data_IF_430120714279
#
_entry.id   IF_430120714279
#
_cell.length_a   1.000
_cell.length_b   1.000
_cell.length_c   1.000
_cell.angle_alpha   90.00
_cell.angle_beta   90.00
_cell.angle_gamma   90.00
#
_symmetry.space_group_name_H-M   'P 1'
#
loop_
_entity.id
_entity.type
_entity.pdbx_description
1 polymer ?
#
# COMPACT_ATOMS: atom_id res chain seq x y z
N UNK A 1 -2.77 -64.73 40.07
CA UNK A 1 -3.71 -66.10 39.96
C UNK A 1 -4.91 -65.31 40.15
N UNK A 2 -5.85 -65.34 39.60
CA UNK A 2 -7.54 -65.04 39.50
C UNK A 2 -7.14 -63.39 38.96
N UNK A 3 -8.19 -63.33 38.00
CA UNK A 3 -8.73 -63.79 36.88
C UNK A 3 -9.48 -62.48 35.88
N UNK A 4 -9.68 -62.67 34.48
CA UNK A 4 -9.98 -61.92 33.52
C UNK A 4 -11.30 -61.13 33.44
N UNK A 5 -11.55 -60.14 33.48
CA UNK A 5 -13.02 -59.22 33.08
C UNK A 5 -12.95 -58.53 31.65
N UNK A 6 -13.37 -59.44 30.54
CA UNK A 6 -13.23 -58.59 29.63
C UNK A 6 -14.79 -57.29 29.32
N UNK A 7 -14.33 -55.82 29.25
CA UNK A 7 -15.35 -55.49 28.72
C UNK A 7 -14.85 -54.45 27.85
N UNK A 8 -15.62 -54.57 26.19
CA UNK A 8 -15.34 -53.82 25.26
C UNK A 8 -16.64 -52.76 25.59
N UNK A 9 -16.14 -51.50 25.81
CA UNK A 9 -17.20 -50.28 25.52
C UNK A 9 -16.73 -49.49 24.15
N UNK A 10 -17.72 -49.27 23.46
CA UNK A 10 -17.94 -48.85 22.68
C UNK A 10 -18.09 -46.91 22.88
N UNK A 11 -17.73 -46.00 21.67
CA UNK A 11 -18.29 -45.12 21.10
C UNK A 11 -16.86 -43.68 22.31
N UNK A 12 -16.51 -42.77 21.64
CA UNK A 12 -17.12 -41.83 20.37
C UNK A 12 -15.57 -41.15 19.93
N UNK A 13 -15.19 -40.87 18.59
CA UNK A 13 -14.70 -40.14 17.89
C UNK A 13 -15.32 -38.91 18.27
N UNK A 14 -14.79 -38.17 18.65
CA UNK A 14 -15.03 -36.56 18.54
C UNK A 14 -14.17 -35.74 17.33
N UNK A 15 -14.33 -35.87 16.09
CA UNK A 15 -13.70 -34.93 14.98
C UNK A 15 -14.96 -34.06 15.63
N UNK A 16 -14.07 -32.62 15.94
CA UNK A 16 -14.65 -31.53 15.90
C UNK A 16 -14.40 -30.93 14.49
N UNK A 17 -15.13 -31.18 13.58
CA UNK A 17 -15.40 -30.43 12.22
C UNK A 17 -15.45 -29.12 12.63
N UNK A 18 -14.80 -28.88 13.24
CA UNK A 18 -14.63 -27.00 13.03
C UNK A 18 -14.46 -26.82 11.67
N UNK A 19 -15.71 -26.36 10.86
CA UNK A 19 -15.39 -25.42 9.56
C UNK A 19 -14.82 -24.34 9.86
N UNK A 20 -13.59 -24.18 9.59
CA UNK A 20 -13.07 -22.91 9.42
C UNK A 20 -14.17 -22.34 7.92
N UNK A 21 -14.39 -21.40 8.05
CA UNK A 21 -15.05 -21.04 6.92
C UNK A 21 -14.47 -19.86 6.65
N UNK A 22 -13.47 -19.60 5.90
CA UNK A 22 -12.51 -19.24 4.86
C UNK A 22 -13.20 -18.26 4.25
N UNK A 23 -13.62 -16.90 4.59
CA UNK A 23 -14.50 -16.08 3.94
C UNK A 23 -13.13 -15.80 3.21
N UNK A 24 -13.56 -15.89 1.32
CA UNK A 24 -12.22 -15.14 0.58
C UNK A 24 -12.12 -13.73 0.83
N UNK A 25 -10.96 -13.56 1.63
CA UNK A 25 -10.57 -12.05 2.05
C UNK A 25 -10.80 -10.89 0.74
N UNK A 26 -12.10 -10.45 0.23
CA UNK A 26 -11.74 -9.26 -1.15
C UNK A 26 -10.81 -8.11 -0.98
N UNK A 27 -9.59 -8.43 -1.26
CA UNK A 27 -9.25 -7.17 -1.24
C UNK A 27 -9.69 -6.16 -2.55
N UNK A 28 -9.82 -4.58 -2.14
CA UNK A 28 -9.91 -3.60 -3.23
C UNK A 28 -8.51 -4.03 -4.67
N UNK A 29 -9.00 -3.80 -6.00
CA UNK A 29 -7.89 -4.20 -6.56
C UNK A 29 -7.50 -2.56 -6.66
N UNK A 30 -6.09 -2.83 -6.76
CA UNK A 30 -5.36 -1.52 -6.95
C UNK A 30 -5.10 -1.63 -8.42
N UNK A 31 -5.39 -0.25 -8.79
CA UNK A 31 -5.60 0.22 -9.98
C UNK A 31 -4.18 1.28 -10.14
N UNK A 32 -3.08 0.67 -11.24
CA UNK A 32 -2.21 1.53 -11.53
C UNK A 32 -2.78 2.91 -12.25
N UNK A 33 -1.53 3.73 -12.23
CA UNK A 33 -1.99 5.18 -12.98
C UNK A 33 -1.66 5.25 -14.56
N UNK A 34 -2.07 6.00 -15.16
CA UNK A 34 -1.69 6.08 -16.81
C UNK A 34 0.40 6.00 -16.74
N UNK A 35 0.30 5.29 -17.60
CA UNK A 35 1.78 4.64 -18.03
C UNK A 35 2.86 4.33 -17.16
N UNK A 36 1.85 3.73 -15.89
CA UNK A 36 2.63 2.52 -15.31
C UNK A 36 2.39 0.92 -15.58
N UNK A 37 3.42 -0.40 -15.10
CA UNK A 37 2.88 -1.24 -15.33
C UNK A 37 1.77 -1.63 -14.72
N UNK A 38 1.01 -2.65 -15.27
CA UNK A 38 -0.29 -3.21 -14.42
C UNK A 38 0.45 -4.51 -13.64
N UNK A 39 -0.87 -4.80 -12.41
CA UNK A 39 0.22 -6.05 -11.82
C UNK A 39 0.37 -7.26 -11.53
N UNK A 40 -0.71 -7.71 -12.95
CA UNK A 40 -0.15 -8.99 -13.82
C UNK A 40 1.00 -9.06 -14.55
N UNK A 41 2.04 -7.96 -15.17
CA UNK A 41 2.99 -7.65 -16.16
C UNK A 41 4.11 -7.73 -14.57
N UNK A 42 3.81 -7.12 -13.36
CA UNK A 42 4.89 -7.53 -12.27
C UNK A 42 4.75 -8.75 -11.72
N UNK A 43 3.56 -9.87 -11.98
CA UNK A 43 3.44 -11.21 -11.37
C UNK A 43 2.91 -10.84 -9.97
N UNK A 44 1.91 -9.67 -9.41
CA UNK A 44 1.48 -9.63 -8.22
C UNK A 44 -0.33 -9.26 -8.46
N UNK A 45 -0.51 -9.84 -7.63
CA UNK A 45 -1.78 -9.46 -6.95
C UNK A 45 -2.62 -8.22 -6.11
N UNK A 46 -3.65 -8.09 -6.04
CA UNK A 46 -3.93 -7.19 -5.19
C UNK A 46 -4.10 -7.44 -3.76
N UNK A 47 -3.92 -8.95 -3.53
CA UNK A 47 -3.67 -9.69 -2.16
C UNK A 47 -1.82 -9.30 -1.95
N UNK A 48 -1.34 -9.33 -2.23
CA UNK A 48 -0.06 -9.24 -2.59
C UNK A 48 0.60 -7.92 -1.66
N UNK A 49 -0.29 -6.91 -2.27
CA UNK A 49 0.26 -5.17 -2.21
C UNK A 49 -0.78 -5.42 -0.67
N UNK A 50 -1.63 -5.73 -0.84
CA UNK A 50 -2.48 -5.34 0.52
C UNK A 50 -1.87 -6.41 1.68
N UNK A 51 -0.63 -7.44 1.54
CA UNK A 51 -0.31 -8.11 2.75
C UNK A 51 1.06 -7.26 2.82
N UNK A 52 1.77 -6.66 1.92
CA UNK A 52 2.69 -5.91 2.17
C UNK A 52 4.02 -7.16 1.35
N UNK A 53 3.52 -7.79 0.66
CA UNK A 53 4.83 -8.64 -0.15
C UNK A 53 5.33 -7.69 -1.43
N UNK A 54 6.89 -7.82 -1.38
CA UNK A 54 7.64 -7.10 -1.96
C UNK A 54 8.37 -8.38 -2.84
N UNK A 55 8.39 -7.79 -3.80
CA UNK A 55 9.30 -8.22 -5.03
C UNK A 55 11.15 -7.76 -5.36
N UNK A 56 10.53 -6.31 -4.98
CA UNK A 56 12.45 -5.85 -4.64
C UNK A 56 13.20 -5.51 -3.44
N UNK A 57 14.18 -6.54 -3.36
CA UNK A 57 15.34 -6.39 -2.36
C UNK A 57 16.10 -4.48 -2.32
N UNK A 58 15.49 -4.16 -1.38
CA UNK A 58 15.85 -3.00 -0.78
C UNK A 58 17.32 -2.49 -0.34
N UNK A 59 18.00 -2.13 -1.04
CA UNK A 59 19.38 -1.49 -0.30
C UNK A 59 19.13 0.34 0.05
N UNK A 60 19.29 -0.01 1.91
CA UNK A 60 18.99 1.22 2.39
C UNK A 60 19.59 2.18 1.43
N UNK A 61 19.11 3.44 1.53
CA UNK A 61 19.92 4.68 0.59
C UNK A 61 19.65 6.11 1.53
N UNK A 62 20.74 6.75 1.73
CA UNK A 62 20.78 7.44 2.57
C UNK A 62 19.67 9.01 2.59
N UNK A 63 19.29 9.12 3.74
CA UNK A 63 18.67 10.62 3.64
C UNK A 63 19.28 11.88 2.82
N UNK A 64 18.28 12.15 2.00
CA UNK A 64 18.61 13.50 1.37
C UNK A 64 17.25 14.00 2.00
N UNK A 65 16.78 15.21 2.67
CA UNK A 65 15.63 15.66 3.38
C UNK A 65 15.44 17.25 1.84
N UNK A 66 13.94 16.40 1.46
CA UNK A 66 13.40 17.17 0.81
C UNK A 66 13.03 18.52 1.96
N UNK A 67 13.03 19.86 1.17
CA UNK A 67 12.10 21.07 2.19
C UNK A 67 10.84 21.36 2.05
N UNK A 68 10.14 20.22 1.50
CA UNK A 68 8.74 20.13 2.08
C UNK A 68 8.26 19.85 3.25
N UNK A 69 7.43 20.47 4.13
CA UNK A 69 6.84 20.57 5.39
C UNK A 69 5.72 19.21 4.69
N UNK A 70 5.67 17.95 5.42
CA UNK A 70 4.69 17.18 5.46
C UNK A 70 3.45 17.85 5.71
N UNK A 71 2.53 17.48 4.99
CA UNK A 71 1.42 18.05 5.48
C UNK A 71 0.02 17.04 5.78
N UNK A 72 -0.82 17.18 7.34
CA UNK A 72 -1.50 15.93 7.34
C UNK A 72 -3.25 16.06 7.60
N UNK A 73 -3.69 17.36 6.50
CA UNK A 73 -5.12 17.36 5.90
C UNK A 73 -5.20 17.04 4.98
N UNK A 74 -6.61 16.44 4.88
CA UNK A 74 -7.27 15.71 3.58
C UNK A 74 -7.34 17.87 2.97
N UNK A 75 -7.32 17.67 1.21
CA UNK A 75 -7.77 19.13 0.64
C UNK A 75 -9.30 19.20 0.31
N UNK A 76 -10.03 18.61 1.01
CA UNK A 76 -11.52 18.32 1.21
C UNK A 76 -12.22 17.33 0.33
N UNK A 77 -11.13 16.26 0.08
CA UNK A 77 -11.65 14.70 -0.90
C UNK A 77 -11.54 14.08 0.60
N UNK A 78 -11.11 14.05 1.69
CA UNK A 78 -11.73 13.53 2.51
C UNK A 78 -10.17 12.29 2.76
N UNK A 79 -10.19 11.55 4.29
CA UNK A 79 -9.65 10.71 4.75
C UNK A 79 -9.90 8.85 4.34
N UNK A 80 -8.84 8.63 3.96
CA UNK A 80 -8.94 7.02 3.20
C UNK A 80 -8.83 6.27 4.37
N UNK A 81 -9.13 5.02 4.20
CA UNK A 81 -8.41 3.75 5.05
C UNK A 81 -7.04 3.71 4.83
N UNK A 82 -6.50 3.22 5.48
CA UNK A 82 -4.32 2.81 5.84
C UNK A 82 -4.28 1.76 5.05
N UNK A 83 -5.25 0.96 5.16
CA UNK A 83 -5.21 -0.41 4.23
C UNK A 83 -5.04 0.03 2.43
N UNK A 84 -5.70 0.91 2.03
CA UNK A 84 -5.78 1.15 0.90
C UNK A 84 -4.80 2.19 0.61
N UNK A 85 -4.54 3.11 1.17
CA UNK A 85 -3.06 3.85 0.97
C UNK A 85 -1.99 3.19 1.14
N UNK A 86 -1.62 2.03 1.62
CA UNK A 86 -1.12 1.24 1.87
C UNK A 86 -1.10 0.10 0.81
N UNK A 87 -1.86 0.06 0.25
CA UNK A 87 -1.86 -1.18 -0.98
C UNK A 87 -0.76 -0.34 -1.74
N UNK A 88 -1.52 1.15 -2.03
CA UNK A 88 -0.81 1.75 -3.52
C UNK A 88 0.70 2.15 -3.38
N UNK A 89 0.84 2.32 -1.94
CA UNK A 89 2.80 2.64 -1.56
C UNK A 89 3.37 1.71 -1.76
N UNK A 90 2.83 -0.04 -1.47
CA UNK A 90 3.28 -1.07 -1.59
C UNK A 90 3.36 -1.57 -3.29
N UNK A 91 2.89 -1.00 -4.10
CA UNK A 91 2.65 -1.31 -5.52
C UNK A 91 3.79 -0.21 -6.23
N UNK A 92 3.55 1.33 -5.96
CA UNK A 92 4.80 2.30 -6.02
C UNK A 92 6.33 2.01 -5.81
N UNK A 93 6.50 0.85 -4.32
CA UNK A 93 7.26 0.17 -3.75
C UNK A 93 7.92 -0.64 -4.90
N UNK A 94 6.90 -1.70 -5.44
CA UNK A 94 7.75 -2.74 -6.02
C UNK A 94 7.78 -2.52 -8.03
N UNK A 95 7.35 -1.59 -8.20
CA UNK A 95 8.25 -0.26 -9.34
C UNK A 95 9.73 -0.26 -9.08
N UNK A 96 10.32 0.01 -7.76
CA UNK A 96 11.88 0.34 -7.99
C UNK A 96 12.28 1.20 -8.30
N UNK A 97 13.28 1.31 -9.30
CA UNK A 97 13.57 2.61 -10.09
C UNK A 97 12.93 2.92 -11.61
N UNK A 98 12.11 2.38 -11.37
CA UNK A 98 11.22 2.81 -12.53
C UNK A 98 10.76 4.37 -12.72
N UNK A 99 10.42 5.03 -13.30
CA UNK A 99 10.82 6.36 -13.02
C UNK A 99 9.04 6.76 -13.10
N UNK A 100 8.48 7.42 -11.87
CA UNK A 100 7.52 8.10 -11.74
C UNK A 100 7.22 9.36 -12.34
N UNK A 101 6.59 9.55 -13.23
CA UNK A 101 6.54 11.30 -14.04
C UNK A 101 5.72 11.49 -13.66
N UNK A 102 5.63 13.22 -13.57
CA UNK A 102 4.17 13.86 -13.35
C UNK A 102 4.38 15.17 -14.01
N UNK A 103 3.56 15.50 -14.78
CA UNK A 103 3.32 16.47 -16.03
C UNK A 103 2.98 18.14 -15.08
N UNK A 104 2.47 18.87 -15.76
CA UNK A 104 2.00 19.91 -15.57
C UNK A 104 0.84 19.71 -14.77
N UNK A 105 -0.12 18.99 -14.65
CA UNK A 105 -0.98 18.85 -14.31
C UNK A 105 -0.99 17.48 -13.16
N UNK A 106 -1.48 17.51 -11.85
CA UNK A 106 -1.41 15.74 -11.04
C UNK A 106 -1.90 14.90 -11.55
N UNK A 107 -0.99 13.97 -11.52
CA UNK A 107 -0.76 12.73 -11.76
C UNK A 107 -1.09 11.89 -10.75
N UNK A 108 -2.52 10.90 -11.46
CA UNK A 108 -3.05 9.49 -10.61
C UNK A 108 -1.97 8.75 -10.63
N UNK A 109 -1.26 8.23 -9.75
CA UNK A 109 0.05 6.96 -9.74
C UNK A 109 -0.44 5.36 -9.54
N UNK A 110 -2.08 5.79 -8.37
CA UNK A 110 -2.25 4.47 -8.36
C UNK A 110 -3.85 4.88 -7.34
N UNK A 111 -4.61 3.98 -7.81
CA UNK A 111 -5.74 4.05 -6.78
C UNK A 111 -5.90 2.43 -6.21
N UNK A 112 -6.56 2.83 -4.98
CA UNK A 112 -6.64 1.39 -4.22
C UNK A 112 -7.96 1.12 -3.27
N UNK A 113 -8.87 0.95 -3.83
CA UNK A 113 -10.36 1.26 -2.44
C UNK A 113 -10.54 2.85 -2.62
N UNK A 114 -10.86 2.90 -1.54
CA UNK A 114 -11.10 4.73 -1.34
C UNK A 114 -9.84 5.63 -1.83
N UNK A 115 -8.90 4.92 -1.67
CA UNK A 115 -7.64 5.92 -1.77
C UNK A 115 -7.34 6.15 -3.51
N UNK A 116 -6.74 7.47 -3.54
CA UNK A 116 -6.07 8.26 -4.70
C UNK A 116 -4.64 8.92 -4.00
N UNK A 117 -3.67 8.24 -4.83
CA UNK A 117 -2.45 8.35 -4.92
C UNK A 117 -2.42 9.24 -5.80
N UNK A 118 -1.68 10.44 -5.62
CA UNK A 118 -1.22 11.56 -6.69
C UNK A 118 0.09 11.59 -6.46
N UNK A 119 0.88 12.19 -8.10
CA UNK A 119 1.94 13.22 -7.69
C UNK A 119 1.29 14.72 -8.62
N UNK A 120 2.49 15.85 -7.89
CA UNK A 120 1.79 16.90 -8.39
C UNK A 120 3.83 17.57 -8.20
N UNK A 121 3.40 18.51 -9.36
CA UNK A 121 5.09 19.33 -9.73
C UNK A 121 4.77 20.39 -9.19
N UNK A 122 5.85 20.56 -8.32
CA UNK A 122 6.13 21.92 -7.48
C UNK A 122 7.08 22.82 -8.52
N UNK A 123 7.94 22.43 -9.58
CA UNK A 123 9.20 22.91 -10.16
C UNK A 123 9.06 23.95 -10.93
N UNK A 124 7.59 24.11 -11.35
CA UNK A 124 7.26 24.88 -12.80
C UNK A 124 7.53 24.75 -13.60
N UNK A 125 8.44 23.38 -13.88
CA UNK A 125 8.51 23.33 -15.12
C UNK A 125 7.21 22.02 -16.24
N UNK A 126 7.71 21.66 -17.22
CA UNK A 126 6.74 20.75 -17.98
C UNK A 126 6.71 19.48 -17.59
N UNK A 127 7.43 18.64 -17.03
CA UNK A 127 7.52 17.73 -15.74
C UNK A 127 8.62 17.96 -14.63
N UNK A 128 8.13 17.02 -14.05
CA UNK A 128 9.35 16.60 -12.67
C UNK A 128 9.40 14.78 -12.56
N UNK A 129 10.19 14.19 -12.38
CA UNK A 129 10.33 12.83 -12.13
C UNK A 129 11.11 12.38 -10.80
N UNK A 130 11.05 11.27 -10.40
CA UNK A 130 11.29 10.60 -9.15
C UNK A 130 11.48 8.70 -8.95
N UNK A 131 12.07 7.98 -9.03
CA UNK A 131 11.62 6.76 -8.87
C UNK A 131 10.56 6.37 -7.95
N UNK A 132 10.31 5.70 -8.43
CA UNK A 132 8.78 5.13 -7.65
C UNK A 132 8.48 4.63 -6.59
N UNK A 133 10.60 3.93 -5.62
CA UNK A 133 10.13 3.36 -4.51
C UNK A 133 10.52 5.01 -3.84
N UNK A 134 11.23 6.14 -4.43
CA UNK A 134 11.31 7.01 -3.66
C UNK A 134 10.15 7.64 -3.59
N UNK A 135 9.13 7.78 -4.51
CA UNK A 135 7.58 8.21 -3.92
C UNK A 135 7.02 7.19 -2.72
N UNK A 136 6.90 6.44 -3.10
CA UNK A 136 6.63 4.98 -2.39
C UNK A 136 7.25 5.90 -1.11
N UNK A 137 8.57 6.09 -0.51
CA UNK A 137 9.04 6.68 0.43
C UNK A 137 7.70 7.90 1.24
N UNK A 138 7.73 8.55 0.25
CA UNK A 138 7.08 10.01 0.79
C UNK A 138 5.85 9.82 0.82
N UNK A 139 5.12 8.45 0.06
CA UNK A 139 3.75 8.16 0.38
C UNK A 139 3.47 7.48 1.74
N UNK A 140 4.55 7.00 1.81
CA UNK A 140 4.45 5.84 3.21
C UNK A 140 4.60 7.04 4.63
N UNK A 141 5.47 7.81 4.45
CA UNK A 141 5.84 8.49 5.31
C UNK A 141 4.20 9.55 5.51
N UNK A 142 3.43 9.92 4.65
CA UNK A 142 1.88 10.71 4.50
C UNK A 142 1.37 9.34 5.57
N UNK A 143 1.39 7.88 5.46
CA UNK A 143 0.67 6.79 5.73
C UNK A 143 0.91 6.60 7.50
N UNK A 144 2.37 6.82 7.57
CA UNK A 144 2.65 6.76 8.90
C UNK A 144 2.45 7.75 9.92
N UNK A 145 2.94 9.02 9.23
CA UNK A 145 2.65 10.07 10.50
C UNK A 145 1.78 10.97 10.19
N UNK A 146 0.73 10.71 9.33
CA UNK A 146 -0.83 11.68 9.14
C UNK A 146 -1.74 10.71 9.34
N UNK A 147 -1.65 9.36 9.70
CA UNK A 147 -2.75 8.54 10.03
C UNK A 147 -3.49 8.77 11.29
N UNK A 148 -4.38 9.37 11.61
CA UNK A 148 -5.54 9.23 12.59
C UNK A 148 -5.87 7.79 13.92
N UNK A 149 -6.53 8.49 14.94
CA UNK A 149 -7.02 6.94 15.75
C UNK A 149 -8.17 5.78 15.29
N UNK A 150 -8.81 6.29 14.14
CA UNK A 150 -9.58 5.71 13.44
C UNK A 150 -8.86 4.96 12.41
N UNK A 151 -7.47 5.28 11.84
CA UNK A 151 -7.00 4.14 10.92
C UNK A 151 -7.27 5.36 9.37
N UNK A 152 -7.32 6.34 9.35
CA UNK A 152 -7.84 7.25 8.26
C UNK A 152 -6.65 7.88 8.04
N UNK A 153 -6.10 7.87 6.94
CA UNK A 153 -5.02 9.00 6.33
C UNK A 153 -5.28 9.95 5.32
N UNK A 154 -5.24 11.00 5.33
CA UNK A 154 -4.89 11.95 4.26
C UNK A 154 -3.62 12.77 4.50
N UNK A 155 -3.14 13.59 3.37
CA UNK A 155 -1.88 14.20 3.43
C UNK A 155 -1.01 14.27 2.68
N UNK A 156 0.26 14.90 2.48
CA UNK A 156 1.42 15.21 1.12
C UNK A 156 2.44 14.95 2.26
N UNK A 157 3.41 14.43 1.10
CA UNK A 157 4.89 14.95 1.31
C UNK A 157 5.28 14.57 0.10
N UNK A 158 6.82 15.06 0.20
CA UNK A 158 7.99 15.31 -1.31
C UNK A 158 8.31 13.28 -1.55
N UNK A 159 8.26 13.44 -2.47
CA UNK A 159 9.23 12.05 -2.82
C UNK A 159 10.31 12.18 -1.95
N UNK A 160 10.98 11.15 -2.20
CA UNK A 160 12.17 11.26 -1.71
C UNK A 160 13.15 11.20 -2.80
N UNK A 161 14.46 12.09 -2.59
CA UNK A 161 15.58 12.66 -3.42
C UNK A 161 15.16 13.41 -4.83
N UNK A 162 13.93 13.42 -4.84
CA UNK A 162 12.97 14.80 -5.43
C UNK A 162 12.03 15.78 -4.60
N UNK A 163 12.77 16.58 -3.86
CA UNK A 163 11.80 17.89 -3.31
C UNK A 163 10.29 18.58 -4.12
N UNK A 164 10.61 18.81 -5.90
CA UNK A 164 9.55 19.00 -6.81
C UNK A 164 8.60 18.44 -6.88
N UNK A 165 8.47 17.00 -6.22
CA UNK A 165 7.74 16.03 -6.72
C UNK A 165 6.91 15.84 -5.38
N UNK A 166 5.51 16.14 -5.16
CA UNK A 166 4.57 16.08 -3.70
C UNK A 166 4.16 15.03 -4.00
N UNK A 167 3.73 13.78 -3.12
CA UNK A 167 2.88 12.81 -3.32
C UNK A 167 1.64 13.00 -2.21
N UNK A 168 0.53 12.79 -2.67
CA UNK A 168 -0.81 12.95 -1.91
C UNK A 168 -1.42 12.01 -2.05
N UNK A 169 -2.36 11.76 -0.79
CA UNK A 169 -3.20 10.46 -0.60
C UNK A 169 -4.26 11.10 -0.07
N UNK A 170 -5.42 10.75 -0.58
CA UNK A 170 -6.62 11.34 -0.95
C UNK A 170 -7.76 10.93 -1.31
N UNK A 171 -9.25 10.95 -1.03
CA UNK A 171 -10.35 10.05 -1.38
C UNK A 171 -10.54 10.73 -2.81
N UNK A 172 -10.49 11.94 -3.26
CA UNK A 172 -10.51 11.76 -4.79
C UNK A 172 -9.38 12.50 -5.40
#
# INVERSE_FOLDING_TARGET
MFAKLSIAYLACALFLAGRVSCTPTSFPEVIPGPGLPSLESLGLTSADLYSGTSVASLDARDELSSEFTRVCNDNGCGRVPRADAQACVNFLRNLGTTACVVGQTSTVMCTAGRAVVTGTNLSGQSSVSSFCQDVATGAQNVVTFCADSNGLVAGADAAFGNGNLIVSIEGC
#
